data_IF_649532361703
#
_entry.id   IF_649532361703
#
_cell.length_a   1.000
_cell.length_b   1.000
_cell.length_c   1.000
_cell.angle_alpha   90.00
_cell.angle_beta   90.00
_cell.angle_gamma   90.00
#
_symmetry.space_group_name_H-M   'P 1'
#
loop_
_entity.id
_entity.type
_entity.pdbx_description
1 polymer ?
#
# COMPACT_ATOMS: atom_id res chain seq x y z
N UNK A 1 2.20 -13.39 -27.29
CA UNK A 1 1.60 -14.41 -27.14
C UNK A 1 2.16 -14.79 -25.48
N UNK A 2 0.86 -14.08 -24.18
CA UNK A 2 1.98 -14.59 -22.94
C UNK A 2 1.71 -16.23 -22.84
N UNK A 3 2.35 -16.34 -22.15
CA UNK A 3 2.01 -17.94 -22.07
C UNK A 3 1.05 -18.38 -20.79
N UNK A 4 0.14 -19.23 -21.28
CA UNK A 4 -1.09 -19.41 -20.38
C UNK A 4 -0.21 -20.16 -19.11
N UNK A 5 -0.91 -19.78 -18.17
CA UNK A 5 -0.45 -20.23 -16.74
C UNK A 5 -1.26 -21.95 -16.61
N UNK A 6 -0.20 -22.26 -16.61
CA UNK A 6 -0.50 -23.89 -16.45
C UNK A 6 -1.87 -24.15 -15.06
N UNK A 7 -2.87 -24.06 -15.63
CA UNK A 7 -4.03 -23.92 -14.62
C UNK A 7 -4.08 -24.96 -13.63
N UNK A 8 -3.02 -26.18 -13.61
CA UNK A 8 -2.97 -26.96 -12.47
C UNK A 8 -1.79 -26.94 -11.45
N UNK A 9 -1.17 -25.95 -11.11
CA UNK A 9 -0.09 -25.27 -10.17
C UNK A 9 -0.99 -24.23 -9.30
N UNK A 10 -0.55 -25.02 -8.26
CA UNK A 10 -1.91 -24.56 -7.13
C UNK A 10 -0.94 -22.63 -6.77
N UNK A 11 -2.03 -22.17 -5.83
CA UNK A 11 -1.77 -20.57 -5.70
C UNK A 11 -0.56 -20.73 -4.39
N UNK A 12 0.23 -19.94 -4.27
CA UNK A 12 1.38 -19.82 -2.58
C UNK A 12 0.49 -19.37 -2.03
N UNK A 13 0.94 -20.28 -1.03
CA UNK A 13 0.05 -20.02 0.01
C UNK A 13 0.10 -18.69 0.89
N UNK A 14 0.82 -18.12 1.03
CA UNK A 14 0.66 -16.67 1.26
C UNK A 14 0.14 -15.82 0.53
N UNK A 15 0.20 -15.92 -0.61
CA UNK A 15 -0.96 -15.44 -1.11
C UNK A 15 -2.50 -15.80 -1.04
N UNK A 16 -2.84 -17.08 -0.93
CA UNK A 16 -4.48 -17.37 -0.30
C UNK A 16 -4.49 -16.87 0.82
N UNK A 17 -3.52 -17.23 1.90
CA UNK A 17 -4.05 -16.60 3.57
C UNK A 17 -4.07 -15.04 3.15
N UNK A 18 -3.11 -14.34 2.84
CA UNK A 18 -3.32 -12.61 2.79
C UNK A 18 -4.76 -12.54 1.98
N UNK A 19 -5.25 -13.43 0.32
CA UNK A 19 -6.78 -13.52 0.20
C UNK A 19 -7.26 -13.31 1.30
N UNK A 20 -7.41 -14.23 2.39
CA UNK A 20 -8.42 -14.60 3.22
C UNK A 20 -8.77 -13.70 4.30
N UNK A 21 -7.36 -12.68 4.76
CA UNK A 21 -7.16 -11.73 5.78
C UNK A 21 -8.05 -10.67 5.18
N UNK A 22 -7.58 -10.54 3.93
CA UNK A 22 -8.57 -9.52 3.37
C UNK A 22 -9.97 -9.44 3.48
N UNK A 23 -10.49 -10.31 3.23
CA UNK A 23 -11.84 -10.37 3.30
C UNK A 23 -12.40 -10.15 4.95
N UNK A 24 -11.63 -10.85 5.72
CA UNK A 24 -12.00 -10.83 6.85
C UNK A 24 -11.71 -9.44 7.54
N UNK A 25 -10.92 -8.79 7.41
CA UNK A 25 -10.43 -7.26 7.41
C UNK A 25 -12.00 -6.46 6.87
N UNK A 26 -12.28 -6.92 5.63
CA UNK A 26 -13.24 -6.22 5.54
C UNK A 26 -14.44 -6.28 5.68
N UNK A 27 -15.07 -7.30 6.03
CA UNK A 27 -16.38 -7.77 7.02
C UNK A 27 -16.00 -7.12 8.25
N UNK A 28 -15.00 -7.40 9.14
CA UNK A 28 -15.13 -6.25 10.61
C UNK A 28 -14.83 -5.18 10.46
N UNK A 29 -13.92 -4.57 8.99
CA UNK A 29 -13.51 -3.03 9.44
C UNK A 29 -14.71 -2.14 8.43
N UNK A 30 -15.14 -3.07 7.46
CA UNK A 30 -15.95 -2.06 6.80
C UNK A 30 -17.78 -2.24 6.52
N UNK A 31 -17.55 -3.64 7.13
CA UNK A 31 -18.79 -4.16 6.51
C UNK A 31 -19.57 -4.70 8.46
N UNK A 32 -18.59 -3.92 9.20
CA UNK A 32 -18.98 -4.36 10.82
C UNK A 32 -20.13 -5.91 11.14
N UNK A 33 -19.23 -6.80 10.52
CA UNK A 33 -19.52 -8.33 10.48
C UNK A 33 -19.15 -9.57 11.38
N UNK A 34 -19.43 -10.24 11.31
CA UNK A 34 -18.37 -11.52 11.87
C UNK A 34 -17.34 -11.95 10.88
N UNK A 35 -16.12 -12.02 11.33
CA UNK A 35 -14.74 -12.55 10.05
C UNK A 35 -15.37 -13.84 9.73
N UNK A 36 -15.91 -14.50 11.09
CA UNK A 36 -16.05 -16.25 10.65
C UNK A 36 -16.78 -16.63 10.04
N UNK A 37 -17.69 -15.70 9.24
CA UNK A 37 -18.42 -16.07 8.09
C UNK A 37 -17.43 -16.53 6.53
N UNK A 38 -16.41 -15.65 6.23
CA UNK A 38 -15.29 -15.79 5.30
C UNK A 38 -14.96 -17.21 5.89
N UNK A 39 -14.43 -17.83 7.06
CA UNK A 39 -14.07 -19.44 7.47
C UNK A 39 -14.87 -20.47 6.32
N UNK A 40 -15.79 -20.34 6.59
CA UNK A 40 -17.02 -21.57 5.91
C UNK A 40 -16.81 -21.57 4.22
N UNK A 41 -16.35 -20.08 3.69
CA UNK A 41 -16.32 -19.75 2.38
C UNK A 41 -15.17 -20.37 2.03
N UNK A 42 -14.37 -20.30 2.79
CA UNK A 42 -12.65 -20.59 2.32
C UNK A 42 -12.23 -21.75 2.61
N UNK A 43 -12.89 -22.68 3.25
CA UNK A 43 -13.11 -24.25 3.93
C UNK A 43 -13.67 -24.93 2.29
N UNK A 44 -14.40 -24.14 1.36
CA UNK A 44 -15.21 -24.72 0.50
C UNK A 44 -14.22 -24.36 -0.88
N UNK A 45 -13.77 -22.86 -1.10
CA UNK A 45 -12.87 -23.04 -2.00
C UNK A 45 -11.78 -23.90 -1.87
N UNK A 46 -11.60 -23.99 -0.80
CA UNK A 46 -9.46 -25.24 -0.66
C UNK A 46 -9.88 -26.28 -1.22
N UNK A 47 -11.19 -26.95 -1.06
CA UNK A 47 -11.84 -28.25 -1.64
C UNK A 47 -12.00 -28.51 -2.94
N UNK A 48 -12.03 -26.88 -3.34
CA UNK A 48 -12.40 -27.28 -5.17
C UNK A 48 -10.91 -27.63 -5.92
N UNK A 49 -11.27 -27.91 -7.48
CA UNK A 49 -9.98 -27.65 -8.10
C UNK A 49 -9.52 -26.76 -8.36
N UNK A 50 -7.95 -26.68 -8.93
CA UNK A 50 -7.12 -25.87 -8.57
C UNK A 50 -7.80 -24.48 -10.06
N UNK A 51 -8.32 -24.47 -10.83
CA UNK A 51 -9.03 -24.08 -11.63
C UNK A 51 -9.83 -23.23 -11.16
N UNK A 52 -10.59 -24.28 -10.70
CA UNK A 52 -11.81 -23.30 -10.10
C UNK A 52 -11.63 -21.98 -8.97
N UNK A 53 -10.20 -22.22 -8.11
CA UNK A 53 -9.58 -21.91 -6.55
C UNK A 53 -9.25 -20.77 -7.70
N UNK A 54 -8.15 -20.66 -8.59
CA UNK A 54 -7.99 -19.49 -9.52
C UNK A 54 -8.61 -18.91 -10.15
N UNK A 55 -10.04 -19.04 -10.41
CA UNK A 55 -11.48 -18.46 -11.02
C UNK A 55 -11.89 -17.64 -9.74
N UNK A 56 -12.05 -17.89 -8.69
CA UNK A 56 -12.44 -17.44 -7.53
C UNK A 56 -11.24 -16.00 -6.66
N UNK A 57 -9.94 -16.70 -6.89
CA UNK A 57 -9.06 -15.80 -6.40
C UNK A 57 -8.48 -14.28 -6.98
N UNK A 58 -9.06 -14.62 -8.33
CA UNK A 58 -9.20 -13.17 -9.13
C UNK A 58 -10.12 -12.63 -8.96
N UNK A 59 -11.29 -12.72 -8.06
CA UNK A 59 -12.25 -11.64 -7.43
C UNK A 59 -11.59 -10.72 -6.76
N UNK A 60 -11.97 -9.48 -6.25
CA UNK A 60 -11.65 -8.58 -5.30
C UNK A 60 -11.81 -9.45 -3.96
N UNK A 61 -11.09 -9.27 -2.77
CA UNK A 61 -11.62 -9.37 -1.67
C UNK A 61 -12.40 -8.73 -0.74
N UNK A 62 -12.81 -7.72 -1.57
CA UNK A 62 -14.03 -6.50 -1.27
C UNK A 62 -14.89 -6.95 -1.41
N UNK A 63 -15.22 -7.37 -3.23
CA UNK A 63 -16.56 -8.08 -3.37
C UNK A 63 -16.84 -9.30 -3.29
N UNK A 64 -15.88 -10.39 -2.47
CA UNK A 64 -15.92 -11.23 -1.69
C UNK A 64 -16.68 -11.10 -0.34
N UNK A 65 -16.39 -9.92 0.60
CA UNK A 65 -16.84 -9.39 1.37
C UNK A 65 -18.42 -8.80 1.31
N UNK A 66 -18.51 -8.64 0.34
CA UNK A 66 -19.71 -7.85 0.37
C UNK A 66 -20.94 -8.87 -0.44
N UNK A 67 -20.55 -9.78 -1.16
CA UNK A 67 -21.34 -10.96 -1.32
C UNK A 67 -21.76 -11.44 0.09
N UNK A 68 -20.39 -11.98 0.45
CA UNK A 68 -20.92 -12.57 2.31
C UNK A 68 -22.15 -11.88 2.80
N UNK A 69 -22.41 -10.79 2.64
CA UNK A 69 -23.24 -9.98 3.55
C UNK A 69 -24.33 -9.65 3.05
N UNK A 70 -24.37 -9.48 1.34
CA UNK A 70 -25.55 -9.07 0.61
C UNK A 70 -25.77 -7.79 0.66
N UNK A 71 -24.75 -6.80 0.35
CA UNK A 71 -24.79 -5.69 0.11
C UNK A 71 -23.32 -4.82 -0.65
N UNK A 72 -23.79 -4.05 -1.56
CA UNK A 72 -22.75 -3.37 -2.20
C UNK A 72 -22.02 -2.23 -1.45
N UNK A 73 -20.45 -2.73 -1.34
CA UNK A 73 -19.60 -1.51 -0.95
C UNK A 73 -20.07 -0.08 -1.34
N UNK A 74 -20.59 1.17 -0.50
CA UNK A 74 -20.36 2.12 -0.65
C UNK A 74 -18.68 3.09 -1.40
N UNK A 75 -18.66 4.14 -1.96
CA UNK A 75 -17.94 4.70 -2.17
C UNK A 75 -16.39 5.12 -1.19
N UNK A 76 -16.78 5.30 -0.29
CA UNK A 76 -16.52 5.72 1.14
C UNK A 76 -15.91 4.56 1.87
N UNK A 77 -16.51 3.13 2.06
CA UNK A 77 -15.90 1.87 2.35
C UNK A 77 -15.41 1.56 1.14
N UNK A 78 -15.36 1.89 0.01
CA UNK A 78 -14.14 1.73 -0.92
C UNK A 78 -13.10 1.94 -0.84
N UNK A 79 -13.05 3.10 -0.68
CA UNK A 79 -11.55 4.26 0.11
C UNK A 79 -10.83 3.83 1.00
N UNK A 80 -11.27 2.75 2.07
CA UNK A 80 -11.20 2.63 3.60
C UNK A 80 -10.70 0.98 3.08
N UNK A 81 -10.92 0.33 2.27
CA UNK A 81 -10.62 -0.87 1.71
C UNK A 81 -9.28 -0.97 0.94
N UNK A 82 -9.37 0.18 -0.04
CA UNK A 82 -7.94 0.42 -0.65
C UNK A 82 -7.08 0.97 0.49
N UNK A 83 -6.82 1.85 1.60
CA UNK A 83 -6.34 1.95 2.42
C UNK A 83 -6.09 0.64 2.78
N UNK A 84 -6.86 -0.26 3.21
CA UNK A 84 -6.53 -1.31 4.22
C UNK A 84 -5.64 -2.22 3.23
N UNK A 85 -5.60 -2.68 2.04
CA UNK A 85 -5.00 -3.10 1.36
C UNK A 85 -3.32 -2.60 1.24
N UNK A 86 -3.52 -1.48 0.62
CA UNK A 86 -2.41 -0.83 0.60
C UNK A 86 -1.18 -1.29 2.27
N UNK A 87 -1.64 -1.51 3.26
CA UNK A 87 -1.29 -1.20 4.49
C UNK A 87 -0.43 -2.48 4.48
N UNK A 88 -1.86 -4.08 4.19
CA UNK A 88 -1.47 -4.97 3.69
C UNK A 88 -0.16 -5.15 2.79
N UNK A 89 -0.63 -4.97 1.92
CA UNK A 89 1.06 -4.91 0.81
C UNK A 89 2.02 -4.80 1.38
N UNK A 90 1.94 -3.40 1.85
CA UNK A 90 3.16 -2.70 2.81
C UNK A 90 3.86 -3.65 3.59
N UNK A 91 3.05 -3.96 4.52
CA UNK A 91 3.48 -5.41 5.76
C UNK A 91 4.04 -6.40 5.04
N UNK A 92 3.72 -6.65 4.36
CA UNK A 92 3.89 -7.72 3.01
C UNK A 92 5.89 -7.77 2.48
N UNK A 93 5.76 -6.56 2.11
CA UNK A 93 6.95 -5.53 1.23
C UNK A 93 7.81 -5.99 2.33
N UNK A 94 7.73 -5.56 3.93
CA UNK A 94 8.46 -5.57 4.78
C UNK A 94 8.66 -6.37 5.49
N UNK A 95 8.04 -7.93 5.43
CA UNK A 95 9.11 -9.21 5.98
C UNK A 95 10.48 -9.28 5.07
N UNK A 96 10.81 -8.58 4.18
CA UNK A 96 11.81 -8.84 3.93
C UNK A 96 12.94 -7.98 4.34
N UNK A 97 12.55 -7.25 5.56
CA UNK A 97 13.60 -6.24 6.03
C UNK A 97 13.25 -6.27 7.49
N UNK A 98 13.72 -7.41 8.39
CA UNK A 98 13.82 -7.39 9.69
C UNK A 98 14.19 -6.05 10.42
N UNK A 99 14.35 -5.28 10.54
CA UNK A 99 14.31 -3.73 11.14
C UNK A 99 13.73 -2.37 10.56
N UNK A 100 12.60 -2.58 9.92
CA UNK A 100 11.37 -1.71 9.46
C UNK A 100 10.19 -2.31 10.14
N UNK A 101 9.32 -1.79 10.42
CA UNK A 101 8.11 -1.82 10.97
C UNK A 101 6.95 -0.71 10.39
N UNK A 102 6.02 -0.99 10.41
CA UNK A 102 4.71 -0.24 9.39
C UNK A 102 4.16 0.18 10.98
N UNK A 103 4.01 1.95 10.76
CA UNK A 103 3.62 2.59 12.40
C UNK A 103 2.01 2.50 12.27
N UNK A 104 1.55 2.02 12.79
CA UNK A 104 -0.05 1.83 12.97
C UNK A 104 -0.53 3.43 13.57
N UNK A 105 0.35 4.15 14.20
CA UNK A 105 0.24 5.34 15.18
C UNK A 105 -0.43 6.78 14.45
N UNK A 106 0.86 6.74 13.71
CA UNK A 106 1.32 7.57 12.68
C UNK A 106 0.99 8.22 11.02
N UNK A 107 0.45 6.64 10.83
CA UNK A 107 -0.38 6.90 9.39
C UNK A 107 -1.44 7.35 9.33
N UNK A 108 -1.87 7.66 8.14
CA UNK A 108 -3.17 7.92 7.81
C UNK A 108 -3.91 7.64 6.25
N UNK A 109 -4.79 8.07 5.96
CA UNK A 109 -5.22 7.35 4.21
C UNK A 109 -4.51 8.53 3.43
N UNK A 110 -3.80 7.73 2.92
CA UNK A 110 -3.08 8.09 1.60
C UNK A 110 -1.08 8.93 2.58
N UNK A 111 -0.64 8.45 3.40
CA UNK A 111 0.28 8.53 4.31
C UNK A 111 0.91 7.05 4.58
N UNK A 112 1.47 6.55 4.50
CA UNK A 112 1.83 5.29 5.37
C UNK A 112 3.65 5.60 6.35
N UNK A 113 3.36 5.75 7.38
CA UNK A 113 5.09 5.66 7.81
C UNK A 113 5.90 4.28 8.20
N UNK A 114 7.02 4.10 8.29
CA UNK A 114 7.68 2.78 8.37
C UNK A 114 8.90 3.63 9.80
N UNK A 115 8.92 2.73 10.53
CA UNK A 115 9.57 2.84 11.58
C UNK A 115 10.94 2.30 11.52
N UNK A 116 12.54 2.36 11.92
CA UNK A 116 13.33 1.72 12.02
C UNK A 116 13.65 1.17 13.13
N UNK A 117 13.43 -0.01 13.52
CA UNK A 117 13.66 -0.56 15.00
C UNK A 117 14.76 -1.36 15.27
N UNK A 118 16.29 -1.18 14.31
CA UNK A 118 17.48 -1.04 15.19
C UNK A 118 17.94 -0.21 14.77
N UNK A 119 19.32 -0.09 15.64
CA UNK A 119 20.29 1.01 15.47
C UNK A 119 21.20 0.93 14.40
N UNK A 120 21.29 -0.36 14.86
CA UNK A 120 22.67 -1.07 13.74
C UNK A 120 22.03 -1.36 12.43
N UNK A 121 20.85 -0.88 11.99
CA UNK A 121 20.52 -1.18 10.71
C UNK A 121 21.64 -0.52 9.34
N UNK A 122 21.37 -1.74 8.17
CA UNK A 122 22.25 -0.94 6.72
C UNK A 122 21.08 -0.02 6.67
N UNK A 123 20.88 1.60 7.16
CA UNK A 123 20.36 2.58 6.55
C UNK A 123 21.11 2.81 4.85
N UNK A 124 19.91 2.27 4.38
CA UNK A 124 20.10 2.85 2.86
C UNK A 124 19.10 3.61 2.02
N UNK A 125 19.27 4.58 1.41
CA UNK A 125 18.17 5.37 0.37
C UNK A 125 17.29 4.11 -0.28
N UNK A 126 18.39 2.98 -0.95
CA UNK A 126 18.42 2.51 -2.35
C UNK A 126 16.98 1.41 -1.15
N UNK A 127 16.84 1.51 -0.05
CA UNK A 127 15.79 0.33 0.32
C UNK A 127 14.70 1.01 0.67
N UNK A 128 14.61 2.50 0.69
CA UNK A 128 13.59 3.20 0.73
C UNK A 128 12.87 3.18 -0.80
N UNK A 129 13.64 3.43 -1.80
CA UNK A 129 13.60 3.02 -3.61
C UNK A 129 12.62 2.01 -3.61
N UNK A 130 13.52 0.66 -3.39
CA UNK A 130 13.05 -0.15 -3.69
C UNK A 130 11.58 -0.79 -3.05
N UNK A 131 11.03 -0.40 -1.75
CA UNK A 131 10.00 -0.29 -0.71
C UNK A 131 8.56 0.12 -1.62
N UNK A 132 9.32 1.55 -2.22
CA UNK A 132 8.57 2.22 -3.11
C UNK A 132 8.11 1.92 -4.39
N UNK A 133 9.24 1.36 -5.18
CA UNK A 133 8.21 0.83 -5.90
C UNK A 133 8.27 -0.74 -5.76
N UNK A 134 7.94 -1.40 -5.14
CA UNK A 134 7.22 -2.48 -5.01
C UNK A 134 5.95 -2.50 -4.55
N UNK A 135 5.69 -1.42 -3.39
CA UNK A 135 4.33 -0.83 -3.11
C UNK A 135 3.67 -0.38 -4.61
N UNK A 136 4.15 0.45 -5.12
CA UNK A 136 3.39 1.07 -6.61
C UNK A 136 3.49 0.13 -7.52
N UNK A 137 3.88 -1.03 -7.79
CA UNK A 137 3.91 -2.14 -8.47
C UNK A 137 2.69 -2.72 -8.38
N UNK A 138 2.69 -3.29 -6.74
CA UNK A 138 1.23 -4.26 -6.53
C UNK A 138 0.09 -3.16 -6.10
N UNK A 139 0.08 -1.91 -5.83
CA UNK A 139 -1.45 -0.81 -5.82
C UNK A 139 -1.45 -0.42 -7.20
N UNK A 140 -0.65 0.04 -8.16
CA UNK A 140 -1.14 0.52 -9.04
C UNK A 140 -0.69 2.35 -9.09
N UNK A 141 -0.34 2.58 -7.69
CA UNK A 141 -0.56 4.16 -7.68
C UNK A 141 0.88 4.58 -7.15
N UNK A 142 1.26 6.02 -7.80
CA UNK A 142 2.40 6.63 -6.74
C UNK A 142 2.32 6.43 -5.82
N UNK A 143 4.00 6.67 -5.05
CA UNK A 143 3.94 7.37 -3.76
C UNK A 143 5.24 8.04 -3.88
N UNK A 144 5.44 9.24 -3.32
CA UNK A 144 6.49 10.24 -3.06
C UNK A 144 7.23 9.77 -1.55
N UNK A 145 8.48 9.53 -1.21
CA UNK A 145 9.07 8.90 0.12
C UNK A 145 9.71 10.47 0.66
N UNK A 146 9.22 10.68 2.16
CA UNK A 146 10.28 11.33 2.92
C UNK A 146 11.07 10.51 3.68
N UNK A 147 12.34 10.81 4.69
CA UNK A 147 12.95 10.35 5.51
C UNK A 147 13.08 11.29 6.57
N UNK A 148 13.03 10.76 7.78
CA UNK A 148 12.91 11.93 8.88
C UNK A 148 13.92 11.42 10.17
N UNK A 149 14.59 11.81 11.20
CA UNK A 149 15.55 11.03 12.35
C UNK A 149 15.06 12.09 13.43
N UNK A 150 15.26 11.36 14.66
CA UNK A 150 16.23 11.23 15.58
C UNK A 150 17.48 12.25 15.74
N UNK A 151 17.83 13.49 15.78
CA UNK A 151 19.10 14.17 15.78
C UNK A 151 19.32 13.58 17.38
N UNK A 152 20.61 13.45 17.52
CA UNK A 152 21.59 13.65 18.97
C UNK A 152 23.09 14.26 18.42
N UNK A 153 23.17 15.22 19.51
CA UNK A 153 24.77 15.70 18.65
C UNK A 153 25.88 15.38 17.95
N UNK A 154 25.85 14.37 18.38
CA UNK A 154 27.31 13.08 18.01
C UNK A 154 26.89 12.27 16.72
N UNK A 155 25.74 12.15 16.01
CA UNK A 155 25.15 11.15 15.03
C UNK A 155 25.32 11.62 13.27
N UNK A 156 26.44 10.11 12.72
CA UNK A 156 26.46 11.33 11.16
C UNK A 156 25.15 11.04 10.41
N UNK A 157 24.57 12.24 10.25
CA UNK A 157 23.48 12.55 9.37
C UNK A 157 23.19 11.33 8.38
N UNK A 158 23.97 11.06 7.81
CA UNK A 158 23.64 9.88 6.71
C UNK A 158 22.99 8.77 7.09
N UNK A 159 22.82 8.48 8.34
CA UNK A 159 22.46 7.08 9.40
C UNK A 159 21.57 7.90 10.27
N UNK A 160 21.08 9.14 10.25
CA UNK A 160 20.53 9.32 11.29
C UNK A 160 18.88 9.52 10.96
N UNK A 161 18.11 8.57 10.16
CA UNK A 161 16.94 8.35 9.88
C UNK A 161 16.32 7.14 10.71
N UNK A 162 15.35 7.57 11.87
CA UNK A 162 14.53 5.97 12.47
C UNK A 162 12.96 6.67 12.01
N UNK A 163 12.87 7.08 10.79
CA UNK A 163 11.69 6.56 10.23
C UNK A 163 11.52 7.33 9.12
N UNK A 164 10.82 6.66 7.78
CA UNK A 164 10.57 7.02 6.11
C UNK A 164 8.77 7.18 6.18
N UNK A 165 8.46 7.87 5.47
CA UNK A 165 7.26 8.17 4.86
C UNK A 165 6.92 7.45 3.38
N UNK A 166 6.16 7.27 3.15
CA UNK A 166 5.40 7.29 1.50
C UNK A 166 4.05 7.60 2.00
N UNK A 167 3.81 8.96 0.91
CA UNK A 167 2.93 9.32 0.40
C UNK A 167 2.14 9.48 -0.37
N UNK A 168 1.09 8.83 -1.27
CA UNK A 168 -0.02 8.29 -2.31
C UNK A 168 0.04 9.94 -2.98
N UNK A 169 0.52 10.13 -4.55
CA UNK A 169 0.65 11.10 -5.05
C UNK A 169 -0.53 11.16 -6.26
N UNK A 170 -1.52 11.92 -6.30
CA UNK A 170 -2.46 11.94 -6.99
C UNK A 170 -2.12 12.82 -8.38
N UNK A 171 -1.84 11.96 -9.38
CA UNK A 171 -1.23 12.37 -10.51
C UNK A 171 -2.62 13.78 -10.98
N UNK A 172 -3.82 13.71 -10.97
CA UNK A 172 -4.45 14.73 -10.98
C UNK A 172 -3.93 15.82 -10.85
N UNK A 173 -3.37 15.68 -9.60
CA UNK A 173 -2.93 17.51 -8.99
C UNK A 173 -1.19 17.41 -9.42
N UNK A 174 -0.61 16.33 -9.89
CA UNK A 174 0.58 16.75 -10.39
C UNK A 174 0.52 17.27 -12.22
N UNK A 175 -0.18 16.97 -12.58
CA UNK A 175 -0.72 17.34 -14.11
C UNK A 175 -0.41 19.17 -14.28
N UNK A 176 -1.26 19.77 -12.90
CA UNK A 176 -1.41 21.26 -12.64
C UNK A 176 0.18 21.58 -12.40
N UNK A 177 0.60 20.93 -11.38
CA UNK A 177 1.87 21.71 -11.11
C UNK A 177 3.09 21.49 -12.33
N UNK A 178 2.95 20.77 -13.15
CA UNK A 178 4.29 20.46 -14.29
C UNK A 178 3.77 21.58 -15.40
N UNK A 179 2.22 21.29 -15.94
CA UNK A 179 1.94 22.78 -16.20
C UNK A 179 2.11 24.12 -15.78
N UNK A 180 2.00 24.27 -14.57
CA UNK A 180 2.57 25.71 -14.08
C UNK A 180 3.93 25.48 -14.02
N UNK A 181 4.73 24.64 -13.97
CA UNK A 181 6.35 24.67 -14.17
C UNK A 181 6.36 25.41 -15.62
N UNK A 182 5.93 24.65 -16.53
CA UNK A 182 6.26 24.88 -17.86
C UNK A 182 5.78 26.27 -18.27
N UNK A 183 4.36 26.70 -17.63
CA UNK A 183 4.17 28.25 -18.22
C UNK A 183 4.92 29.12 -17.71
N UNK A 184 5.10 28.70 -16.59
CA UNK A 184 6.29 29.76 -15.63
C UNK A 184 7.88 29.83 -16.54
N UNK A 185 8.29 29.04 -16.83
CA UNK A 185 9.48 28.78 -17.79
C UNK A 185 9.34 29.53 -19.11
N UNK A 186 8.42 29.55 -19.72
CA UNK A 186 8.27 30.08 -21.07
C UNK A 186 7.90 31.62 -20.73
N UNK A 187 7.67 31.71 -19.72
CA UNK A 187 6.88 33.52 -19.30
C UNK A 187 8.44 34.38 -18.96
N UNK A 188 9.65 33.59 -18.62
CA UNK A 188 10.53 34.41 -18.14
C UNK A 188 10.07 35.52 -17.19
N UNK A 189 9.28 34.73 -16.24
CA UNK A 189 9.08 36.02 -14.79
C UNK A 189 10.27 35.56 -13.75
N UNK A 190 10.63 36.95 -13.23
CA UNK A 190 11.55 36.73 -11.73
C UNK A 190 11.20 36.17 -10.65
N UNK A 191 11.63 34.71 -10.42
CA UNK A 191 11.37 33.56 -9.37
C UNK A 191 11.36 33.99 -7.93
N UNK A 192 10.49 35.09 -7.81
CA UNK A 192 10.82 35.87 -6.42
C UNK A 192 9.22 36.09 -5.33
N UNK A 193 7.86 34.98 -6.19
CA UNK A 193 6.55 35.50 -5.78
C UNK A 193 6.08 33.91 -5.28
N UNK A 194 6.99 33.18 -5.18
CA UNK A 194 6.22 31.99 -4.95
C UNK A 194 5.67 31.42 -3.37
N UNK A 195 6.43 32.32 -2.62
CA UNK A 195 6.37 32.35 -1.11
C UNK A 195 4.58 32.57 -0.61
N UNK A 196 3.93 33.28 -1.59
CA UNK A 196 2.29 33.32 -1.42
C UNK A 196 1.24 32.38 -1.75
N UNK A 197 1.57 31.73 -2.24
CA UNK A 197 0.42 30.81 -3.12
C UNK A 197 0.27 29.62 -2.49
N UNK A 198 1.10 29.17 -1.40
CA UNK A 198 1.07 27.92 -0.74
C UNK A 198 0.57 28.36 0.47
N UNK A 199 -0.26 28.96 1.33
CA UNK A 199 -1.10 29.33 2.78
C UNK A 199 -2.56 28.67 2.48
#
# INVERSE_FOLDING_TARGET
>A
MAPVKDSNIPLPRSYVEQYWQLVRKSLKNIFSKSPNEADALQQTIENLPTAQQDFFYNEEPLNVAADLVGENPTDTQIKVYLWLRTVEDLKQILEDYNYLEYDETLSNPGLVQINVTSQDANRNVQVITDICHKLETVTHRNYFFTYGGNYTETDNLEKVWSFFTLKEVDLDQHAEIELVYEIIKDARLPTFQIDQIAA
#
